data_IF_655678359865
#
_entry.id   IF_655678359865
#
_cell.length_a   1.000
_cell.length_b   1.000
_cell.length_c   1.000
_cell.angle_alpha   90.00
_cell.angle_beta   90.00
_cell.angle_gamma   90.00
#
_symmetry.space_group_name_H-M   'P 1'
#
loop_
_entity.id
_entity.type
_entity.pdbx_description
1 polymer ?
#
# COMPACT_ATOMS: atom_id res chain seq x y z
N UNK A 1 -42.23 -39.25 12.37
CA UNK A 1 -43.44 -38.03 11.51
C UNK A 1 -43.12 -36.50 11.93
N UNK A 2 -41.93 -35.89 12.42
CA UNK A 2 -42.41 -34.44 11.80
C UNK A 2 -42.62 -33.82 13.00
N UNK A 3 -42.04 -32.60 13.47
CA UNK A 3 -40.35 -31.91 12.47
C UNK A 3 -40.07 -30.98 13.84
N UNK A 4 -38.87 -30.79 13.36
CA UNK A 4 -37.76 -29.38 14.51
C UNK A 4 -38.77 -28.33 13.64
N UNK A 5 -38.79 -27.42 14.65
CA UNK A 5 -38.54 -26.28 14.36
C UNK A 5 -37.97 -25.47 15.16
N UNK A 6 -36.67 -25.34 15.47
CA UNK A 6 -35.26 -24.02 16.14
C UNK A 6 -35.44 -22.66 15.37
N UNK A 7 -36.22 -22.02 15.56
CA UNK A 7 -36.14 -20.78 14.94
C UNK A 7 -34.97 -20.06 15.44
N UNK A 8 -33.59 -20.23 15.05
CA UNK A 8 -33.16 -18.72 15.02
C UNK A 8 -33.55 -17.85 15.07
N UNK A 9 -33.76 -16.60 16.24
CA UNK A 9 -33.41 -15.51 15.76
C UNK A 9 -32.51 -14.75 14.96
N UNK A 10 -32.49 -14.49 13.97
CA UNK A 10 -32.03 -14.06 12.80
C UNK A 10 -32.34 -12.18 13.70
N UNK A 11 -30.97 -11.94 13.84
CA UNK A 11 -31.04 -10.51 14.44
C UNK A 11 -30.49 -9.99 12.80
N UNK A 12 -31.95 -9.02 12.51
CA UNK A 12 -31.27 -7.76 11.36
C UNK A 12 -30.45 -6.94 11.76
N UNK A 13 -29.23 -7.48 11.41
CA UNK A 13 -28.22 -6.14 11.30
C UNK A 13 -28.79 -4.81 10.88
N UNK A 14 -29.07 -3.78 11.61
CA UNK A 14 -29.15 -2.51 11.34
C UNK A 14 -28.49 -1.37 10.98
N UNK A 15 -28.16 -1.22 9.56
CA UNK A 15 -27.16 -0.47 8.93
C UNK A 15 -27.87 1.20 8.55
N UNK A 16 -28.54 1.60 9.64
CA UNK A 16 -28.99 3.16 10.18
C UNK A 16 -28.33 4.61 9.17
N UNK A 17 -26.99 4.46 9.17
CA UNK A 17 -26.16 5.13 8.18
C UNK A 17 -26.11 4.62 7.02
N UNK A 18 -26.10 3.14 6.80
CA UNK A 18 -25.86 2.88 4.68
C UNK A 18 -27.17 3.23 4.10
N UNK A 19 -28.47 3.02 4.87
CA UNK A 19 -30.22 3.13 5.05
C UNK A 19 -29.96 4.72 4.66
N UNK A 20 -29.84 5.52 4.87
CA UNK A 20 -29.97 7.29 4.53
C UNK A 20 -28.84 7.32 3.41
N UNK A 21 -27.60 6.63 3.44
CA UNK A 21 -27.03 7.10 1.99
C UNK A 21 -27.33 6.50 0.78
N UNK A 22 -28.57 4.87 0.64
CA UNK A 22 -29.34 4.62 -0.01
C UNK A 22 -30.49 5.43 -0.90
N UNK A 23 -31.32 6.21 0.38
CA UNK A 23 -32.59 6.56 0.22
C UNK A 23 -32.07 8.39 -0.56
N UNK A 24 -30.48 8.61 -0.03
CA UNK A 24 -30.02 9.63 -0.31
C UNK A 24 -30.41 10.83 0.97
N UNK A 25 -31.08 10.52 2.42
CA UNK A 25 -31.83 11.36 3.41
C UNK A 25 -30.39 11.86 4.22
N UNK A 26 -30.05 12.97 3.81
CA UNK A 26 -28.70 13.82 4.19
C UNK A 26 -28.55 14.46 5.43
N UNK A 27 -30.32 14.76 6.33
CA UNK A 27 -30.26 15.53 7.10
C UNK A 27 -30.68 14.51 7.98
N UNK A 28 -31.38 13.15 7.99
CA UNK A 28 -31.19 11.63 8.79
C UNK A 28 -29.83 11.75 8.71
N UNK A 29 -29.01 11.31 8.12
CA UNK A 29 -27.88 11.26 7.79
C UNK A 29 -26.96 11.99 8.93
N UNK A 30 -26.95 12.93 8.38
CA UNK A 30 -26.33 14.69 9.96
C UNK A 30 -26.63 14.25 10.79
N UNK A 31 -27.80 13.74 11.29
CA UNK A 31 -28.67 13.28 12.60
C UNK A 31 -27.73 12.23 13.25
N UNK A 32 -27.76 11.18 12.50
CA UNK A 32 -26.97 9.96 13.10
C UNK A 32 -25.88 9.69 13.30
N UNK A 33 -24.77 10.26 12.14
CA UNK A 33 -23.43 10.10 12.41
C UNK A 33 -22.56 11.00 13.60
N UNK A 34 -23.52 11.31 14.15
CA UNK A 34 -22.83 12.03 15.83
C UNK A 34 -23.09 11.16 16.61
N UNK A 35 -23.60 9.90 16.32
CA UNK A 35 -23.99 9.01 17.69
C UNK A 35 -23.56 7.44 17.24
N UNK A 36 -23.59 7.20 15.59
CA UNK A 36 -23.20 6.06 15.28
C UNK A 36 -22.02 6.12 14.54
N UNK A 37 -20.92 4.89 14.60
CA UNK A 37 -19.90 4.44 13.84
C UNK A 37 -19.44 4.60 12.18
N UNK A 38 -18.73 5.91 11.80
CA UNK A 38 -18.91 5.42 10.56
C UNK A 38 -17.36 4.53 10.31
N UNK A 39 -16.95 3.69 10.81
CA UNK A 39 -16.40 2.77 10.48
C UNK A 39 -17.17 1.39 10.14
N UNK A 40 -18.17 1.46 10.71
CA UNK A 40 -19.39 0.41 10.49
C UNK A 40 -19.38 -0.51 8.76
N UNK A 41 -19.60 -1.57 8.69
CA UNK A 41 -19.89 -2.00 7.54
C UNK A 41 -20.67 -2.88 7.04
N UNK A 42 -21.62 -2.90 6.50
CA UNK A 42 -22.40 -3.60 5.56
C UNK A 42 -22.20 -4.66 5.70
N UNK A 43 -23.35 -5.87 5.22
CA UNK A 43 -22.70 -7.42 4.98
C UNK A 43 -22.20 -7.41 3.12
N UNK A 44 -21.86 -6.80 2.51
CA UNK A 44 -20.85 -6.33 1.64
C UNK A 44 -19.49 -6.19 1.82
N UNK A 45 -19.24 -5.65 3.22
CA UNK A 45 -18.12 -4.85 3.83
C UNK A 45 -17.83 -3.14 4.10
N UNK A 46 -18.81 -2.85 2.98
CA UNK A 46 -18.82 -1.14 3.33
C UNK A 46 -19.02 -0.54 4.02
N UNK A 47 -18.29 0.44 4.23
CA UNK A 47 -18.78 1.52 4.82
C UNK A 47 -19.78 2.49 4.25
N UNK A 48 -20.47 3.75 5.27
CA UNK A 48 -21.55 4.62 4.46
C UNK A 48 -20.59 4.99 3.67
N UNK A 49 -19.48 5.47 3.84
CA UNK A 49 -18.76 6.49 2.57
C UNK A 49 -18.91 5.53 1.51
N UNK A 50 -18.08 4.23 1.12
CA UNK A 50 -17.86 3.50 0.36
C UNK A 50 -19.14 3.36 -0.61
N UNK A 51 -20.36 2.86 0.05
CA UNK A 51 -21.69 3.62 -0.61
C UNK A 51 -22.07 4.89 -1.04
N UNK A 52 -21.85 6.15 -0.31
CA UNK A 52 -21.92 7.46 -1.00
C UNK A 52 -21.02 7.31 -2.00
N UNK A 53 -19.75 7.36 -2.38
CA UNK A 53 -19.13 7.23 -3.26
C UNK A 53 -20.02 6.51 -4.91
N UNK A 54 -20.25 5.16 -4.64
CA UNK A 54 -20.75 4.39 -5.47
C UNK A 54 -22.14 4.40 -6.05
N UNK A 55 -22.94 5.90 -5.16
CA UNK A 55 -24.01 6.28 -5.23
C UNK A 55 -23.82 7.68 -5.57
N UNK A 56 -22.83 8.18 -5.76
CA UNK A 56 -23.13 9.28 -6.21
C UNK A 56 -23.12 10.57 -5.11
N UNK A 57 -23.81 10.37 -4.08
CA UNK A 57 -23.80 11.36 -2.98
C UNK A 57 -23.11 12.16 -2.63
N UNK A 58 -22.60 13.20 -3.28
CA UNK A 58 -21.49 13.87 -3.32
C UNK A 58 -21.80 14.81 -1.51
N UNK A 59 -22.65 15.33 -1.22
CA UNK A 59 -22.82 15.56 0.06
C UNK A 59 -22.83 15.27 1.07
N UNK A 60 -23.02 13.70 0.89
CA UNK A 60 -22.68 12.69 1.90
C UNK A 60 -21.00 12.30 2.48
N UNK A 61 -20.78 12.07 1.13
CA UNK A 61 -18.86 12.39 1.08
C UNK A 61 -18.68 13.00 1.80
N UNK A 62 -19.11 14.43 1.06
CA UNK A 62 -18.32 15.72 2.08
C UNK A 62 -18.56 15.61 3.12
N UNK A 63 -19.76 15.44 3.89
CA UNK A 63 -20.30 14.96 5.43
C UNK A 63 -19.06 14.05 6.02
N UNK A 64 -19.26 12.70 5.51
CA UNK A 64 -18.31 11.92 5.98
C UNK A 64 -16.74 12.08 6.02
N UNK A 65 -16.46 12.86 5.21
CA UNK A 65 -14.76 13.12 5.09
C UNK A 65 -14.18 14.52 6.03
N UNK A 66 -15.57 15.08 5.91
CA UNK A 66 -15.41 16.47 7.42
C UNK A 66 -15.08 15.86 8.53
N UNK A 67 -16.42 14.55 9.17
CA UNK A 67 -16.02 14.36 10.66
C UNK A 67 -15.19 13.02 10.48
N UNK A 68 -13.85 13.03 9.64
CA UNK A 68 -13.23 11.83 9.78
C UNK A 68 -13.07 9.99 9.58
N UNK A 69 -14.39 9.55 8.66
CA UNK A 69 -14.73 8.50 7.88
C UNK A 69 -13.35 8.10 7.84
N UNK A 70 -12.99 6.60 8.20
CA UNK A 70 -11.67 6.07 7.96
C UNK A 70 -11.91 5.86 6.41
N UNK A 71 -11.02 6.08 5.70
CA UNK A 71 -10.91 6.18 4.44
C UNK A 71 -9.72 4.88 3.82
N UNK A 72 -8.89 4.63 4.40
CA UNK A 72 -8.23 3.16 4.25
C UNK A 72 -9.09 2.30 4.37
N UNK A 73 -10.37 2.00 4.62
CA UNK A 73 -10.54 0.44 4.91
C UNK A 73 -11.20 -0.34 3.56
N UNK A 74 -10.67 -1.04 3.38
CA UNK A 74 -11.28 -2.26 2.91
C UNK A 74 -12.69 -2.73 2.56
N UNK A 75 -13.51 -3.27 1.42
CA UNK A 75 -14.41 -3.67 1.33
C UNK A 75 -14.54 -4.91 1.37
N UNK A 76 -15.58 -6.01 0.91
CA UNK A 76 -15.00 -7.47 1.02
C UNK A 76 -14.19 -8.08 -0.55
N UNK A 77 -14.42 -6.94 -1.26
CA UNK A 77 -13.73 -7.43 -2.18
C UNK A 77 -12.35 -6.55 -2.23
N UNK A 78 -11.86 -6.32 -1.51
CA UNK A 78 -10.58 -5.93 -0.89
C UNK A 78 -10.22 -4.28 -1.62
N UNK A 79 -10.79 -3.44 -2.10
CA UNK A 79 -11.11 -2.17 -2.44
C UNK A 79 -11.81 -1.03 -1.25
N UNK A 80 -10.61 -0.02 -1.17
CA UNK A 80 -10.80 1.10 -0.34
C UNK A 80 -11.75 2.09 -0.66
N UNK A 81 -12.39 3.32 -0.35
CA UNK A 81 -13.07 3.98 -0.30
C UNK A 81 -12.65 5.14 -2.28
N UNK A 82 -11.21 5.26 -1.91
CA UNK A 82 -10.88 5.98 -2.97
C UNK A 82 -10.50 5.03 -4.49
N UNK A 83 -10.40 3.33 -4.09
CA UNK A 83 -10.14 3.04 -5.54
C UNK A 83 -11.78 2.90 -6.32
N UNK A 84 -12.75 2.82 -5.59
CA UNK A 84 -14.39 2.86 -5.61
C UNK A 84 -14.71 4.17 -6.52
N UNK A 85 -13.57 5.43 -5.66
CA UNK A 85 -13.91 6.95 -6.16
C UNK A 85 -13.30 6.82 -7.96
N UNK A 86 -12.30 6.26 -8.06
CA UNK A 86 -11.33 6.12 -9.41
C UNK A 86 -12.18 5.31 -10.33
N UNK A 87 -12.99 4.16 -9.65
CA UNK A 87 -14.03 3.69 -10.75
C UNK A 87 -15.13 3.89 -10.96
N UNK A 88 -15.82 5.16 -10.10
CA UNK A 88 -17.52 5.22 -10.44
C UNK A 88 -17.40 7.07 -10.03
N UNK A 89 -16.20 7.11 -8.94
CA UNK A 89 -16.56 8.83 -8.62
C UNK A 89 -16.22 9.82 -9.69
N UNK A 90 -16.60 11.30 -9.34
CA UNK A 90 -15.52 12.39 -10.13
C UNK A 90 -14.77 12.74 -9.92
N UNK A 91 -13.67 13.71 -10.24
CA UNK A 91 -12.48 14.10 -9.95
C UNK A 91 -12.15 15.09 -8.60
N UNK A 92 -13.13 15.75 -8.46
CA UNK A 92 -13.68 16.38 -7.30
C UNK A 92 -13.50 15.63 -5.86
N UNK A 93 -14.20 14.13 -5.88
CA UNK A 93 -14.41 13.25 -5.08
C UNK A 93 -13.53 12.65 -4.81
N UNK A 94 -11.97 12.69 -5.95
CA UNK A 94 -11.10 11.55 -5.99
C UNK A 94 -10.19 12.47 -5.13
N UNK A 95 -9.98 13.80 -5.29
CA UNK A 95 -9.12 15.18 -4.67
C UNK A 95 -9.46 15.00 -2.95
N UNK A 96 -10.58 15.07 -2.99
CA UNK A 96 -11.11 15.27 -1.97
C UNK A 96 -10.93 14.11 -0.75
N UNK A 97 -10.95 12.39 -1.50
CA UNK A 97 -10.61 11.22 -1.06
C UNK A 97 -8.75 11.01 -0.57
N UNK A 98 -8.08 11.52 -1.65
CA UNK A 98 -7.03 11.46 -1.71
C UNK A 98 -6.31 12.88 -0.87
N UNK A 99 -6.75 13.86 -0.03
CA UNK A 99 -6.27 14.53 0.61
C UNK A 99 -6.91 14.15 1.90
N UNK A 100 -7.89 13.51 2.06
CA UNK A 100 -8.25 12.96 3.48
C UNK A 100 -7.60 11.89 3.91
N UNK A 101 -7.11 10.79 2.69
CA UNK A 101 -6.58 10.16 3.00
C UNK A 101 -5.00 10.25 3.41
N UNK A 102 -4.08 11.20 3.12
CA UNK A 102 -2.59 11.64 3.28
C UNK A 102 -3.12 12.34 4.57
N UNK A 103 -4.07 12.79 4.94
CA UNK A 103 -4.00 13.36 6.22
C UNK A 103 -3.93 12.59 7.19
N UNK A 104 -5.01 11.77 7.04
CA UNK A 104 -5.00 10.21 8.53
C UNK A 104 -3.78 9.85 8.14
N UNK A 105 -3.14 9.70 7.50
CA UNK A 105 -1.93 8.72 7.40
C UNK A 105 -0.86 9.49 8.05
N UNK A 106 -0.65 10.86 7.67
CA UNK A 106 -0.08 11.85 8.58
C UNK A 106 -0.21 11.81 9.92
N UNK A 107 -1.56 12.10 10.51
CA UNK A 107 -2.03 11.92 11.70
C UNK A 107 -1.68 10.70 12.27
N UNK A 108 -1.50 9.47 12.01
CA UNK A 108 -0.97 8.16 12.60
C UNK A 108 0.10 8.03 12.42
N UNK A 109 0.40 8.65 11.89
CA UNK A 109 2.64 8.95 11.50
C UNK A 109 2.94 9.61 13.11
N UNK A 110 2.27 10.80 13.20
CA UNK A 110 2.60 11.96 14.44
C UNK A 110 1.98 11.37 15.86
N UNK A 111 1.08 10.63 15.65
CA UNK A 111 0.34 10.09 16.75
C UNK A 111 1.51 8.99 17.15
N UNK A 112 2.18 7.66 16.49
CA UNK A 112 3.59 6.97 16.79
C UNK A 112 4.35 7.18 16.81
N UNK A 113 4.58 8.36 16.74
CA UNK A 113 6.34 9.12 16.43
C UNK A 113 6.65 8.95 18.29
N UNK A 114 6.38 9.55 19.29
CA UNK A 114 6.72 9.67 20.82
C UNK A 114 6.93 8.13 20.94
N UNK A 115 6.16 7.27 20.61
CA UNK A 115 6.45 5.99 20.66
C UNK A 115 7.86 5.25 19.83
N UNK A 116 8.07 5.69 18.61
CA UNK A 116 8.80 5.30 18.03
C UNK A 116 10.37 5.75 18.88
N UNK A 117 10.71 7.19 18.97
CA UNK A 117 11.38 7.82 19.53
C UNK A 117 11.73 7.09 21.19
N UNK A 118 10.99 6.74 21.68
CA UNK A 118 11.00 6.15 23.30
C UNK A 118 12.00 4.62 22.34
N UNK A 119 11.16 4.32 21.79
CA UNK A 119 11.97 2.44 21.39
C UNK A 119 13.38 2.84 20.97
N UNK A 120 13.84 4.33 20.19
CA UNK A 120 14.93 4.10 19.51
C UNK A 120 15.72 4.60 20.66
N UNK A 121 15.45 4.87 21.68
CA UNK A 121 15.90 5.83 22.75
C UNK A 121 16.42 4.45 23.85
N UNK A 122 15.53 3.35 23.74
CA UNK A 122 15.89 2.06 24.22
C UNK A 122 16.87 1.13 23.60
N UNK A 123 17.15 1.16 22.41
CA UNK A 123 17.83 0.35 21.50
C UNK A 123 18.99 0.51 21.72
N UNK A 124 20.09 0.22 21.91
CA UNK A 124 21.78 0.74 21.59
C UNK A 124 22.09 1.49 20.25
N UNK A 125 23.27 1.82 20.50
CA UNK A 125 23.36 1.73 19.45
C UNK A 125 23.92 0.59 18.11
N UNK A 126 23.75 0.71 17.00
CA UNK A 126 24.34 -0.23 16.33
C UNK A 126 24.38 -0.16 14.40
N UNK A 127 24.98 -1.16 14.09
CA UNK A 127 25.00 -1.51 12.56
C UNK A 127 24.48 -2.74 12.30
N UNK A 128 23.62 -2.67 11.43
CA UNK A 128 23.10 -3.70 10.72
C UNK A 128 23.25 -3.93 9.11
N UNK A 129 23.60 -5.52 8.30
CA UNK A 129 23.45 -5.36 7.36
C UNK A 129 22.14 -5.81 6.42
N UNK A 130 21.07 -6.29 5.92
CA UNK A 130 20.03 -7.19 5.70
C UNK A 130 20.23 -7.10 4.08
N UNK A 131 20.82 -8.09 3.58
CA UNK A 131 20.83 -9.03 2.14
C UNK A 131 19.68 -9.74 2.08
N UNK A 132 18.74 -9.24 0.71
CA UNK A 132 17.78 -10.37 0.33
C UNK A 132 17.65 -10.30 -1.12
N UNK A 133 17.08 -11.21 -1.94
CA UNK A 133 17.01 -11.47 -3.11
C UNK A 133 16.09 -12.53 -3.34
N UNK A 134 15.44 -12.60 -4.60
CA UNK A 134 13.90 -13.01 -4.77
C UNK A 134 14.86 -14.20 -5.73
N UNK A 135 14.37 -15.61 -5.42
CA UNK A 135 14.76 -17.12 -6.12
C UNK A 135 13.65 -17.57 -6.74
N UNK A 136 13.62 -17.74 -7.84
CA UNK A 136 12.68 -18.48 -9.02
C UNK A 136 12.82 -19.87 -9.17
N UNK A 137 11.98 -20.60 -9.14
CA UNK A 137 12.47 -22.01 -9.72
C UNK A 137 12.18 -22.33 -11.26
N UNK A 138 11.60 -20.95 -11.63
CA UNK A 138 12.87 -21.30 -13.05
C UNK A 138 14.15 -20.93 -13.66
N UNK A 139 14.98 -22.02 -14.29
CA UNK A 139 16.08 -21.70 -14.49
C UNK A 139 16.89 -20.17 -14.77
N UNK A 140 17.65 -19.69 -15.02
CA UNK A 140 18.29 -18.41 -14.62
C UNK A 140 17.24 -17.29 -14.24
N UNK A 141 15.81 -17.31 -14.42
CA UNK A 141 15.19 -15.95 -14.02
C UNK A 141 15.66 -15.46 -12.84
N UNK A 142 16.11 -16.43 -11.42
CA UNK A 142 16.65 -15.40 -10.30
C UNK A 142 17.93 -14.98 -10.49
N UNK A 143 18.32 -14.56 -11.56
CA UNK A 143 19.24 -13.48 -11.92
C UNK A 143 19.13 -12.08 -12.31
N UNK A 144 17.84 -12.11 -12.97
CA UNK A 144 16.98 -11.32 -13.28
C UNK A 144 15.60 -10.98 -12.41
N UNK A 145 15.69 -11.26 -11.10
CA UNK A 145 14.78 -11.06 -9.97
C UNK A 145 15.59 -9.98 -8.80
N UNK A 146 14.60 -8.89 -8.39
CA UNK A 146 15.02 -8.23 -7.27
C UNK A 146 15.96 -8.93 -6.37
N UNK A 147 16.72 -8.14 -6.43
CA UNK A 147 17.57 -8.44 -4.81
C UNK A 147 17.91 -7.36 -4.15
N UNK A 148 18.19 -6.64 -2.63
CA UNK A 148 18.70 -5.16 -2.35
C UNK A 148 19.70 -5.79 -0.73
N UNK A 149 20.48 -4.87 -1.00
CA UNK A 149 21.77 -4.67 0.24
C UNK A 149 20.89 -3.31 1.21
N UNK A 150 20.12 -3.71 2.01
CA UNK A 150 20.25 -2.86 3.05
C UNK A 150 20.92 -2.50 4.31
N UNK A 151 21.25 -1.33 4.14
CA UNK A 151 22.30 -1.04 5.37
C UNK A 151 21.43 0.01 6.52
N UNK A 152 21.61 -0.43 7.66
CA UNK A 152 21.13 0.80 8.73
C UNK A 152 22.03 1.06 9.73
N UNK A 153 22.22 1.75 9.95
CA UNK A 153 22.92 2.78 10.92
C UNK A 153 22.35 3.40 12.03
N UNK A 154 22.27 3.17 13.30
CA UNK A 154 21.35 3.60 14.25
C UNK A 154 22.59 4.47 15.41
N UNK A 155 22.05 5.60 15.42
CA UNK A 155 23.02 6.35 16.40
C UNK A 155 22.08 7.20 17.32
N UNK A 156 21.93 6.92 18.77
CA UNK A 156 21.18 7.80 19.57
C UNK A 156 19.49 7.77 18.96
N UNK A 157 18.52 8.87 18.73
CA UNK A 157 17.32 8.78 18.14
C UNK A 157 16.92 8.40 16.66
N UNK A 158 18.20 8.83 16.13
CA UNK A 158 18.44 9.15 14.36
C UNK A 158 18.60 7.82 14.21
N UNK A 159 19.03 7.27 12.65
CA UNK A 159 19.20 6.59 11.84
C UNK A 159 19.11 6.69 10.23
N UNK A 160 20.54 6.29 9.80
CA UNK A 160 20.42 5.88 8.41
C UNK A 160 20.42 4.76 7.93
N UNK A 161 19.40 4.34 6.72
CA UNK A 161 18.96 3.09 6.06
C UNK A 161 19.84 3.87 4.06
N UNK A 162 20.23 2.62 3.84
CA UNK A 162 21.07 3.11 2.68
C UNK A 162 20.40 1.71 1.79
N UNK A 163 19.94 1.77 0.99
CA UNK A 163 19.07 0.81 0.07
C UNK A 163 20.07 0.99 -1.94
N UNK A 164 20.19 -0.37 -2.05
CA UNK A 164 20.18 -0.08 -3.50
C UNK A 164 18.72 -0.27 -4.65
N UNK A 165 17.90 -0.45 -3.92
CA UNK A 165 16.72 -0.67 -4.59
C UNK A 165 15.78 0.78 -4.71
N UNK A 166 15.80 1.49 -5.30
CA UNK A 166 15.04 2.54 -5.56
C UNK A 166 13.21 2.60 -5.70
N UNK A 167 12.85 2.00 -6.66
CA UNK A 167 11.72 1.35 -7.02
C UNK A 167 11.13 0.26 -7.42
N UNK A 168 10.06 -0.49 -6.80
CA UNK A 168 9.68 -1.86 -6.93
C UNK A 168 8.37 -1.61 -7.07
N UNK A 169 7.77 -1.37 -8.48
CA UNK A 169 6.64 -1.53 -8.81
C UNK A 169 6.37 -3.30 -9.66
N UNK A 170 5.96 -4.60 -8.24
CA UNK A 170 5.43 -5.49 -8.10
C UNK A 170 4.69 -6.32 -9.69
N UNK A 171 3.94 -4.72 -9.65
CA UNK A 171 2.57 -5.31 -10.90
C UNK A 171 3.39 -5.30 -12.94
N UNK A 172 4.60 -4.31 -12.89
CA UNK A 172 5.25 -4.70 -13.88
C UNK A 172 6.73 -5.23 -13.79
N UNK A 173 6.93 -6.02 -12.79
CA UNK A 173 7.80 -6.72 -13.03
C UNK A 173 9.41 -5.48 -12.74
N UNK A 174 9.48 -4.31 -12.67
CA UNK A 174 10.06 -3.25 -12.88
C UNK A 174 11.30 -3.32 -11.57
N UNK A 175 12.31 -3.21 -11.28
CA UNK A 175 12.97 -2.56 -9.71
C UNK A 175 14.04 -1.70 -10.95
N UNK A 176 14.26 -0.19 -10.36
CA UNK A 176 15.38 -0.04 -10.10
C UNK A 176 16.33 0.06 -9.29
N UNK A 177 17.55 -0.17 -9.86
CA UNK A 177 18.88 0.04 -9.03
C UNK A 177 19.44 1.17 -8.88
N UNK A 178 19.57 1.90 -7.36
CA UNK A 178 20.25 2.81 -7.44
C UNK A 178 20.77 3.38 -6.01
N UNK A 179 21.27 3.82 -5.52
CA UNK A 179 22.16 4.29 -4.29
C UNK A 179 21.49 5.25 -3.45
N UNK A 180 19.84 4.74 -2.56
CA UNK A 180 19.51 5.51 -2.20
C UNK A 180 19.79 5.54 -0.53
N UNK A 181 19.65 7.32 0.71
CA UNK A 181 19.51 7.15 1.30
C UNK A 181 18.62 7.79 2.15
N UNK A 182 18.66 7.23 3.34
CA UNK A 182 17.05 7.72 4.00
C UNK A 182 17.76 8.25 4.83
N UNK A 183 17.41 9.41 5.70
CA UNK A 183 18.37 9.94 7.13
C UNK A 183 17.18 10.35 7.92
N UNK A 184 16.42 9.11 9.06
CA UNK A 184 16.19 9.84 9.96
C UNK A 184 16.70 10.68 11.51
N UNK A 185 15.89 11.66 11.69
CA UNK A 185 16.40 12.45 12.72
C UNK A 185 14.65 12.32 13.82
N UNK A 186 14.96 11.42 14.55
CA UNK A 186 14.17 11.59 16.14
C UNK A 186 13.90 13.15 16.82
N UNK A 187 15.00 13.61 16.69
CA UNK A 187 14.91 14.91 17.82
C UNK A 187 14.29 15.78 17.03
N UNK A 188 14.39 16.31 15.68
CA UNK A 188 14.12 17.18 14.78
C UNK A 188 12.43 17.33 14.58
N UNK A 189 12.06 18.44 14.00
CA UNK A 189 10.33 18.48 14.60
C UNK A 189 10.15 17.71 13.19
N UNK A 190 8.72 17.15 12.86
CA UNK A 190 8.51 16.22 11.96
C UNK A 190 8.77 16.06 10.55
N UNK A 191 8.96 17.91 10.10
CA UNK A 191 8.98 18.23 8.67
C UNK A 191 10.63 17.91 7.98
N UNK A 192 11.32 18.07 9.06
CA UNK A 192 12.55 18.24 9.03
C UNK A 192 13.25 16.76 9.94
N UNK A 193 12.63 15.79 9.77
CA UNK A 193 12.82 14.52 10.54
C UNK A 193 13.20 13.49 9.32
N UNK A 194 13.02 13.38 8.13
CA UNK A 194 13.30 12.81 7.20
C UNK A 194 14.00 13.40 5.94
N UNK A 195 15.13 12.95 5.63
CA UNK A 195 15.77 13.36 4.07
C UNK A 195 15.90 12.15 3.37
N UNK A 196 15.75 11.94 2.32
CA UNK A 196 15.89 11.03 0.93
C UNK A 196 17.46 11.58 0.11
N UNK A 197 18.04 10.99 0.03
CA UNK A 197 18.98 11.15 -0.54
C UNK A 197 19.26 10.32 -2.12
N UNK A 198 19.66 10.84 -3.26
CA UNK A 198 20.21 9.75 -4.63
C UNK A 198 21.58 10.35 -4.55
N UNK A 199 22.75 9.44 -4.38
CA UNK A 199 23.75 9.60 -4.05
C UNK A 199 24.53 9.14 -5.11
N UNK A 200 23.85 8.90 -6.57
CA UNK A 200 23.98 8.80 -7.60
C UNK A 200 23.94 10.23 -8.81
N UNK A 201 23.04 10.83 -8.09
CA UNK A 201 22.14 11.72 -8.64
C UNK A 201 23.12 13.21 -8.02
N UNK A 202 23.53 13.04 -6.57
CA UNK A 202 23.93 14.02 -5.95
C UNK A 202 22.97 14.58 -5.25
N UNK A 203 21.62 14.19 -5.24
CA UNK A 203 20.78 15.24 -4.89
C UNK A 203 20.52 14.70 -3.75
N UNK A 204 19.69 15.79 -2.72
CA UNK A 204 18.82 15.21 -1.77
C UNK A 204 17.61 16.37 -1.70
N UNK A 205 16.59 15.36 -0.91
CA UNK A 205 15.08 16.21 -0.69
C UNK A 205 14.58 15.97 0.80
N UNK A 206 14.17 17.18 1.45
CA UNK A 206 13.48 16.68 2.73
C UNK A 206 12.05 16.45 2.39
N UNK A 207 11.61 14.94 3.10
CA UNK A 207 10.45 14.81 2.81
C UNK A 207 9.05 15.79 3.10
N UNK A 208 8.47 16.29 1.92
CA UNK A 208 7.69 17.48 2.50
C UNK A 208 6.46 16.70 3.17
N UNK A 209 6.05 17.74 4.03
CA UNK A 209 5.08 17.47 4.68
C UNK A 209 3.64 17.76 4.08
N UNK A 210 3.66 19.10 3.53
CA UNK A 210 2.24 19.42 2.67
C UNK A 210 3.01 19.26 1.74
N UNK A 211 1.79 18.91 0.34
CA UNK A 211 1.89 18.46 -1.04
C UNK A 211 1.23 20.08 -1.57
N UNK A 212 1.69 20.15 -2.64
CA UNK A 212 0.92 21.47 -3.39
C UNK A 212 -0.45 21.07 -4.02
N UNK A 213 -1.63 21.47 -4.69
CA UNK A 213 -2.29 21.39 -5.29
C UNK A 213 -2.07 20.44 -6.65
N UNK A 214 -1.01 20.95 -7.22
CA UNK A 214 -0.35 20.48 -8.67
C UNK A 214 -0.09 19.53 -8.47
N UNK A 215 1.02 18.59 -7.09
CA UNK A 215 1.10 17.78 -6.87
C UNK A 215 0.02 16.69 -6.97
N UNK A 216 -1.31 17.06 -6.21
CA UNK A 216 -2.15 16.52 -5.66
C UNK A 216 -3.16 16.20 -7.21
N UNK A 217 -3.13 17.11 -8.00
CA UNK A 217 -3.94 17.01 -9.29
C UNK A 217 -3.05 15.92 -10.22
N UNK A 218 -1.89 16.03 -10.56
CA UNK A 218 -0.92 15.22 -10.85
C UNK A 218 -1.22 13.94 -10.54
N UNK A 219 -0.65 13.46 -9.15
CA UNK A 219 -1.17 11.83 -8.63
C UNK A 219 -2.94 11.46 -8.95
N UNK A 220 -3.81 12.13 -9.25
CA UNK A 220 -5.21 11.96 -9.58
C UNK A 220 -5.25 11.92 -11.05
N UNK A 221 -4.55 12.23 -11.78
CA UNK A 221 -4.34 12.48 -13.04
C UNK A 221 -3.66 10.70 -13.80
N UNK A 222 -2.88 10.85 -12.64
CA UNK A 222 -1.96 9.11 -12.97
C UNK A 222 -2.65 8.06 -12.37
N UNK A 223 -3.79 8.39 -11.30
CA UNK A 223 -4.54 7.23 -10.89
C UNK A 223 -5.80 6.95 -11.91
N UNK A 224 -6.62 8.16 -12.32
CA UNK A 224 -7.34 7.78 -13.57
C UNK A 224 -7.12 7.24 -14.86
N UNK A 225 -5.64 7.26 -15.23
CA UNK A 225 -5.09 6.80 -16.48
C UNK A 225 -4.47 5.40 -15.92
N UNK A 226 -4.06 4.96 -15.12
CA UNK A 226 -3.50 3.69 -14.81
C UNK A 226 -4.09 2.65 -14.07
N UNK A 227 -3.95 1.55 -13.47
CA UNK A 227 -4.63 0.38 -13.29
C UNK A 227 -5.22 0.20 -11.97
N UNK A 228 -6.28 0.34 -11.39
CA UNK A 228 -6.65 0.03 -9.51
C UNK A 228 -6.20 -1.39 -9.52
N UNK A 229 -4.93 -1.25 -8.12
CA UNK A 229 -4.38 -2.18 -7.60
C UNK A 229 -4.41 -2.65 -6.47
N UNK A 230 -4.77 -4.03 -6.25
CA UNK A 230 -4.95 -4.19 -4.56
C UNK A 230 -4.93 -5.77 -4.57
N UNK A 231 -3.37 -5.71 -3.32
CA UNK A 231 -2.60 -6.93 -2.86
C UNK A 231 -2.92 -6.98 -1.40
N UNK A 232 -3.76 -8.48 -1.60
CA UNK A 232 -3.61 -9.01 0.07
C UNK A 232 -2.83 -10.02 0.39
N UNK A 233 -1.85 -9.89 1.21
CA UNK A 233 -0.87 -11.29 1.45
C UNK A 233 -1.86 -11.40 2.89
N UNK A 234 -2.39 -13.29 2.91
CA UNK A 234 -2.79 -14.35 3.87
C UNK A 234 -1.49 -14.51 4.60
N UNK A 235 -1.63 -14.17 5.97
CA UNK A 235 -1.19 -14.55 6.64
C UNK A 235 -1.42 -16.04 7.86
N UNK A 236 -2.88 -16.77 7.39
CA UNK A 236 -3.23 -17.51 8.29
C UNK A 236 -2.80 -18.85 7.91
N UNK A 237 -2.45 -19.03 6.87
CA UNK A 237 -1.88 -20.70 6.38
C UNK A 237 -0.05 -20.35 6.82
N UNK A 238 0.28 -19.30 7.07
CA UNK A 238 1.63 -19.08 7.35
C UNK A 238 2.56 -20.43 8.38
N UNK A 239 3.05 -21.63 7.76
CA UNK A 239 3.41 -22.52 8.57
C UNK A 239 5.23 -22.28 8.65
N UNK A 240 6.22 -23.09 9.60
CA UNK A 240 7.42 -22.94 9.31
C UNK A 240 7.57 -24.29 9.61
N UNK A 241 8.66 -25.25 8.60
CA UNK A 241 9.15 -26.05 8.50
C UNK A 241 10.56 -25.94 8.93
N UNK A 242 11.59 -27.15 9.83
CA UNK A 242 12.80 -26.73 8.94
C UNK A 242 13.12 -26.99 7.58
N UNK A 243 14.53 -26.95 7.27
CA UNK A 243 14.80 -27.07 5.80
C UNK A 243 15.78 -28.20 5.76
N UNK A 244 15.70 -29.32 5.50
CA UNK A 244 15.76 -30.36 5.73
C UNK A 244 17.40 -30.75 4.53
N UNK A 245 18.41 -31.00 4.75
CA UNK A 245 19.81 -31.56 3.61
C UNK A 245 20.05 -32.82 4.27
N UNK A 246 21.19 -33.04 2.88
CA UNK A 246 21.22 -34.61 2.22
C UNK A 246 20.36 -35.93 1.52
N UNK A 247 21.26 -35.92 0.85
CA UNK A 247 20.25 -37.18 -0.53
C UNK A 247 19.94 -38.57 0.38
N UNK A 248 20.71 -39.02 1.81
CA UNK A 248 20.55 -40.21 2.09
C UNK A 248 20.05 -40.42 2.87
N UNK A 249 20.40 -39.59 4.13
CA UNK A 249 19.64 -39.13 5.52
C UNK A 249 19.20 -37.45 5.48
N UNK A 250 17.95 -37.29 6.02
CA UNK A 250 17.88 -36.09 5.88
C UNK A 250 18.06 -35.88 7.42
N UNK A 251 18.58 -34.23 7.51
CA UNK A 251 18.92 -33.95 8.87
C UNK A 251 18.59 -32.31 8.45
N UNK A 252 18.31 -31.64 9.81
CA UNK A 252 17.78 -30.35 9.91
C UNK A 252 18.99 -29.54 9.44
N UNK A 253 18.95 -28.66 8.14
CA UNK A 253 19.98 -27.62 7.61
C UNK A 253 20.38 -26.91 8.64
N UNK A 254 21.44 -26.78 9.05
CA UNK A 254 22.39 -25.70 9.80
C UNK A 254 23.84 -25.40 8.82
N UNK A 255 23.77 -24.38 8.57
CA UNK A 255 25.41 -23.92 7.91
C UNK A 255 26.17 -23.10 9.24
N UNK A 256 26.95 -22.04 8.74
CA UNK A 256 27.76 -21.75 9.92
C UNK A 256 27.68 -20.41 8.63
N UNK A 257 27.08 -19.18 8.77
CA UNK A 257 27.03 -17.91 8.06
C UNK A 257 28.05 -16.63 9.12
N UNK A 258 29.28 -16.67 8.42
CA UNK A 258 30.18 -15.97 9.20
C UNK A 258 31.03 -16.53 10.50
N UNK A 259 29.71 -16.03 11.73
CA UNK A 259 30.76 -15.80 12.99
C UNK A 259 29.75 -17.01 13.75
N UNK A 260 28.20 -17.03 12.92
CA UNK A 260 27.09 -17.37 13.75
C UNK A 260 26.73 -18.79 12.93
N UNK A 261 25.96 -19.90 13.91
CA UNK A 261 25.58 -20.90 13.25
C UNK A 261 24.14 -20.34 13.06
N UNK A 262 23.17 -20.94 12.16
CA UNK A 262 22.32 -20.44 10.98
C UNK A 262 21.39 -21.85 10.91
N UNK A 263 20.29 -21.60 11.70
CA UNK A 263 19.09 -22.57 11.19
C UNK A 263 18.03 -21.79 10.17
N UNK A 264 17.93 -23.16 9.57
CA UNK A 264 17.32 -22.51 8.11
C UNK A 264 15.64 -23.26 8.26
N UNK A 265 14.97 -22.30 7.68
CA UNK A 265 13.71 -22.72 7.84
C UNK A 265 12.36 -22.70 6.28
N UNK A 266 11.87 -23.21 6.12
CA UNK A 266 10.74 -23.04 4.91
C UNK A 266 9.44 -22.49 5.50
N UNK A 267 9.23 -21.52 4.93
CA UNK A 267 8.04 -20.36 4.97
C UNK A 267 6.86 -21.22 3.87
N UNK A 268 6.10 -21.80 4.19
CA UNK A 268 4.82 -22.21 3.61
C UNK A 268 3.85 -21.80 3.46
N UNK A 269 2.10 -22.05 2.51
CA UNK A 269 1.28 -21.78 2.88
C UNK A 269 1.22 -19.70 2.75
N UNK A 270 2.38 -19.11 2.53
CA UNK A 270 2.16 -17.75 1.84
C UNK A 270 1.39 -17.41 0.80
N UNK A 271 0.13 -17.03 0.96
CA UNK A 271 -0.44 -16.63 -0.37
C UNK A 271 -0.81 -15.14 -1.06
N UNK A 272 -0.45 -14.53 -2.05
CA UNK A 272 -0.46 -13.25 -2.05
C UNK A 272 -1.38 -13.30 -3.07
N UNK A 273 -2.56 -12.50 -2.53
CA UNK A 273 -3.98 -12.14 -3.72
C UNK A 273 -3.58 -11.05 -4.25
N UNK A 274 -3.45 -10.64 -5.59
CA UNK A 274 -3.50 -9.51 -6.03
C UNK A 274 -4.94 -9.65 -6.93
N UNK A 275 -5.67 -8.53 -7.36
CA UNK A 275 -6.62 -8.42 -7.77
C UNK A 275 -6.58 -6.58 -8.65
N UNK A 276 -6.92 -6.60 -9.98
CA UNK A 276 -6.44 -5.73 -10.58
C UNK A 276 -7.97 -5.20 -11.70
N UNK A 277 -8.31 -3.71 -11.47
CA UNK A 277 -9.74 -3.05 -12.15
C UNK A 277 -9.04 -2.24 -12.98
N UNK A 278 -9.78 -1.93 -14.59
CA UNK A 278 -9.86 -1.10 -15.16
C UNK A 278 -10.84 -0.65 -16.19
N UNK A 279 -12.28 -0.33 -15.05
CA UNK A 279 -13.24 -0.51 -15.67
C UNK A 279 -13.40 1.16 -16.28
N UNK A 280 -12.36 2.11 -14.99
CA UNK A 280 -12.73 3.64 -15.51
C UNK A 280 -11.44 3.76 -17.06
N UNK A 281 -10.44 2.90 -17.40
CA UNK A 281 -9.27 3.40 -18.06
C UNK A 281 -10.21 3.06 -19.57
N UNK A 282 -9.48 4.56 -20.50
CA UNK A 282 -9.98 4.36 -22.18
C UNK A 282 -9.64 3.31 -22.66
N UNK A 283 -9.61 3.15 -23.90
CA UNK A 283 -9.41 2.27 -24.79
C UNK A 283 -7.67 2.90 -25.27
N UNK A 284 -7.42 3.98 -25.02
CA UNK A 284 -6.17 5.09 -25.41
C UNK A 284 -5.35 4.23 -24.00
N UNK A 285 -5.79 4.28 -22.95
CA UNK A 285 -5.16 4.27 -22.05
C UNK A 285 -4.60 2.75 -21.27
N UNK A 286 -5.90 1.86 -22.62
CA UNK A 286 -4.85 0.64 -22.08
C UNK A 286 -3.79 0.15 -23.06
N UNK A 287 -4.09 0.90 -24.19
CA UNK A 287 -3.51 0.15 -25.39
C UNK A 287 -2.17 1.07 -24.49
N UNK A 288 -1.75 2.92 -23.96
CA UNK A 288 -0.80 2.88 -23.66
C UNK A 288 0.38 2.07 -22.58
N UNK A 289 -0.93 1.72 -21.55
CA UNK A 289 -0.75 0.20 -20.14
C UNK A 289 0.01 -0.60 -20.63
N UNK A 290 -1.00 -1.36 -22.04
CA UNK A 290 0.10 -2.30 -22.95
C UNK A 290 1.17 -2.00 -23.37
N UNK A 291 1.57 -1.29 -24.22
CA UNK A 291 2.31 -0.87 -24.96
C UNK A 291 3.73 -0.44 -24.01
N UNK A 292 3.69 0.33 -22.65
CA UNK A 292 4.57 0.26 -21.67
C UNK A 292 5.08 -1.14 -21.20
N UNK A 293 3.71 -1.82 -21.12
CA UNK A 293 4.03 -3.45 -20.69
C UNK A 293 4.95 -4.20 -21.97
N UNK A 294 4.74 -3.57 -22.85
CA UNK A 294 5.30 -4.41 -24.28
C UNK A 294 6.79 -3.99 -24.32
N UNK A 295 7.37 -2.70 -24.66
CA UNK A 295 7.86 -2.28 -25.00
C UNK A 295 9.24 -2.64 -23.53
N UNK A 296 9.22 -2.87 -22.19
CA UNK A 296 9.66 -3.17 -21.19
C UNK A 296 10.23 -4.59 -21.14
N UNK A 297 9.16 -5.50 -21.64
CA UNK A 297 9.51 -6.90 -21.99
C UNK A 297 10.18 -7.40 -23.23
N UNK A 298 10.43 -6.55 -23.80
CA UNK A 298 11.37 -6.73 -25.22
C UNK A 298 12.75 -5.84 -24.62
N UNK A 299 13.10 -5.29 -23.53
CA UNK A 299 14.63 -4.66 -23.15
C UNK A 299 14.76 -3.94 -23.98
N UNK A 300 13.98 -2.88 -24.32
CA UNK A 300 14.15 -1.91 -24.84
C UNK A 300 14.79 -0.62 -24.33
N UNK A 301 15.89 -0.02 -24.76
CA UNK A 301 16.55 1.24 -23.98
C UNK A 301 15.29 2.35 -24.03
N UNK A 302 15.28 3.42 -22.84
CA UNK A 302 14.71 4.40 -22.82
C UNK A 302 14.22 5.04 -23.67
N UNK A 303 12.96 5.19 -23.90
CA UNK A 303 12.17 6.32 -25.07
C UNK A 303 12.02 7.48 -24.30
N UNK A 304 12.18 8.92 -24.65
CA UNK A 304 12.37 10.03 -24.22
C UNK A 304 10.98 10.51 -25.03
N UNK A 305 9.97 10.22 -23.48
CA UNK A 305 8.44 10.98 -23.93
C UNK A 305 8.83 12.40 -23.44
N UNK A 306 8.73 13.25 -24.26
CA UNK A 306 8.31 14.27 -24.07
C UNK A 306 6.79 14.89 -23.82
N UNK A 307 6.74 15.81 -22.99
CA UNK A 307 5.16 15.88 -22.48
C UNK A 307 4.16 15.84 -22.66
N UNK A 308 3.96 16.23 -24.33
CA UNK A 308 2.92 15.96 -25.11
C UNK A 308 2.86 14.71 -25.30
N UNK A 309 3.46 13.92 -25.43
CA UNK A 309 2.72 12.31 -25.66
C UNK A 309 3.51 11.85 -27.26
N UNK A 310 3.71 12.80 -28.15
CA UNK A 310 4.66 12.38 -29.43
C UNK A 310 5.81 11.17 -29.34
N UNK A 311 6.09 10.15 -30.08
CA UNK A 311 6.92 9.53 -30.29
C UNK A 311 7.94 10.45 -31.16
N UNK A 312 9.16 11.13 -30.71
CA UNK A 312 10.25 11.73 -31.53
C UNK A 312 11.41 10.95 -31.88
N UNK A 313 11.21 11.03 -33.50
CA UNK A 313 12.27 9.95 -34.38
C UNK A 313 13.54 10.06 -33.98
#
# INVERSE_FOLDING_TARGET
MSNVSGMAEEQHLSYPLHECVFEGDVQKFARLMRTEDLSKKDKHGNTALHLAIMLGRKDIVQLLLAHNAPVKVKNINGWTPLSEAISYGDRLTIISLLKKMKHQAREQIEERRPNLVSALKQVGDFYMQIKWDFQSWVPLVSRVLPSDLCQIHKRGTSFRLDTTLVDFAMNDMKWERGEITFLFDGDAKPPHSLIVMDNKAGVYQRVRYLETESEIEDEVDLMMSTDIVTAQMSTKSITFSRAQSGWIFRQDRKETIGDFNADFYHINGLTLEQKKRREHLSEEDLQKNKAIIESLTKGGCAINIDCNGEVSN
#
